data_IF_543129573396
#
_entry.id   IF_543129573396
#
_cell.length_a   1.000
_cell.length_b   1.000
_cell.length_c   1.000
_cell.angle_alpha   90.00
_cell.angle_beta   90.00
_cell.angle_gamma   90.00
#
_symmetry.space_group_name_H-M   'P 1'
#
loop_
_entity.id
_entity.type
_entity.pdbx_description
1 polymer ?
#
# COMPACT_ATOMS: atom_id res chain seq x y z
N UNK A 1 8.65 10.13 -63.67
CA UNK A 1 8.57 8.95 -62.46
C UNK A 1 9.97 9.07 -61.95
N UNK A 2 10.60 10.29 -61.11
CA UNK A 2 11.99 10.48 -60.55
C UNK A 2 11.58 11.95 -59.62
N UNK A 3 10.88 11.28 -58.13
CA UNK A 3 10.77 11.73 -56.70
C UNK A 3 11.82 11.43 -56.36
N UNK A 4 12.66 12.41 -56.32
CA UNK A 4 14.16 11.80 -55.58
C UNK A 4 13.91 11.48 -53.95
N UNK A 5 15.29 9.98 -54.04
CA UNK A 5 15.55 9.52 -52.98
C UNK A 5 16.54 10.32 -51.64
N UNK A 6 16.83 11.94 -52.62
CA UNK A 6 17.07 13.21 -51.51
C UNK A 6 15.37 13.44 -50.47
N UNK A 7 14.94 13.30 -50.83
CA UNK A 7 13.73 13.56 -49.93
C UNK A 7 13.06 12.81 -48.79
N UNK A 8 13.49 11.80 -49.63
CA UNK A 8 13.62 10.75 -47.86
C UNK A 8 14.50 10.42 -47.00
N UNK A 9 15.69 10.78 -47.48
CA UNK A 9 17.11 10.75 -46.44
C UNK A 9 16.82 11.93 -46.06
N UNK A 10 16.75 13.34 -46.18
CA UNK A 10 16.81 14.37 -45.38
C UNK A 10 15.39 14.09 -44.52
N UNK A 11 14.22 13.74 -44.56
CA UNK A 11 13.26 13.36 -43.85
C UNK A 11 13.37 12.34 -42.26
N UNK A 12 14.63 11.80 -42.80
CA UNK A 12 15.31 10.31 -41.91
C UNK A 12 16.13 11.03 -41.21
N UNK A 13 17.39 11.98 -41.71
CA UNK A 13 17.73 12.49 -41.05
C UNK A 13 17.24 13.59 -40.15
N UNK A 14 16.07 14.49 -40.41
CA UNK A 14 15.68 14.70 -39.51
C UNK A 14 14.88 14.46 -38.64
N UNK A 15 14.23 13.17 -38.56
CA UNK A 15 13.69 12.97 -37.66
C UNK A 15 14.94 12.03 -36.73
N UNK A 16 16.13 12.21 -37.36
CA UNK A 16 17.28 11.83 -36.51
C UNK A 16 17.98 12.95 -35.69
N UNK A 17 17.85 13.74 -36.24
CA UNK A 17 18.26 15.29 -35.88
C UNK A 17 17.44 15.49 -34.73
N UNK A 18 15.90 15.28 -34.88
CA UNK A 18 14.87 15.54 -33.86
C UNK A 18 15.25 14.54 -32.85
N UNK A 19 14.96 13.37 -33.16
CA UNK A 19 15.34 12.51 -32.16
C UNK A 19 16.33 12.77 -31.12
N UNK A 20 17.28 13.02 -31.31
CA UNK A 20 18.71 13.47 -31.26
C UNK A 20 18.75 14.90 -29.96
N UNK A 21 18.11 15.72 -30.45
CA UNK A 21 17.49 17.21 -30.04
C UNK A 21 16.55 16.53 -29.54
N UNK A 22 15.67 15.94 -28.74
CA UNK A 22 14.60 15.48 -27.99
C UNK A 22 15.14 14.80 -26.76
N UNK A 23 16.15 13.53 -27.29
CA UNK A 23 17.21 13.34 -26.41
C UNK A 23 18.17 14.22 -25.83
N UNK A 24 18.31 15.30 -26.11
CA UNK A 24 19.21 16.26 -25.35
C UNK A 24 17.93 17.13 -24.44
N UNK A 25 16.98 17.15 -23.93
CA UNK A 25 16.12 18.32 -23.75
C UNK A 25 15.60 17.25 -22.58
N UNK A 26 15.74 15.86 -22.44
CA UNK A 26 15.42 15.36 -21.09
C UNK A 26 16.27 15.53 -19.52
N UNK A 27 15.54 15.85 -18.67
CA UNK A 27 16.20 16.47 -16.80
C UNK A 27 16.26 14.63 -17.02
N UNK A 28 17.44 14.67 -16.57
CA UNK A 28 18.60 13.72 -15.80
C UNK A 28 18.48 13.18 -14.57
N UNK A 29 17.93 12.28 -14.10
CA UNK A 29 17.63 12.39 -12.62
C UNK A 29 18.49 11.37 -12.35
N UNK A 30 19.27 11.51 -11.12
CA UNK A 30 20.62 10.64 -10.81
C UNK A 30 20.06 9.65 -9.17
N UNK A 31 19.17 8.58 -9.19
CA UNK A 31 18.05 7.66 -8.44
C UNK A 31 18.99 6.72 -8.22
N UNK A 32 18.95 6.87 -6.50
CA UNK A 32 19.38 5.31 -5.84
C UNK A 32 18.17 4.24 -5.34
N UNK A 33 18.56 2.85 -4.90
CA UNK A 33 17.48 2.56 -4.07
C UNK A 33 18.28 1.95 -2.98
N UNK A 34 17.25 1.71 -1.79
CA UNK A 34 18.45 1.36 -0.67
C UNK A 34 18.82 -0.30 -1.07
N UNK A 35 19.74 -0.56 -0.34
CA UNK A 35 19.94 -2.05 -0.09
C UNK A 35 19.00 -2.91 0.24
N UNK A 36 19.04 -3.78 -0.41
CA UNK A 36 17.84 -5.23 -0.49
C UNK A 36 16.48 -4.53 -1.10
N UNK A 37 16.62 -3.91 -2.22
CA UNK A 37 15.60 -3.20 -2.73
C UNK A 37 15.13 -4.24 -3.32
N UNK A 38 14.03 -4.96 -3.85
CA UNK A 38 13.85 -5.83 -4.71
C UNK A 38 13.23 -5.50 -5.85
N UNK A 39 14.02 -6.10 -7.31
CA UNK A 39 13.34 -5.56 -8.43
C UNK A 39 12.31 -5.53 -8.73
N UNK A 40 11.23 -5.95 -8.26
CA UNK A 40 9.74 -5.41 -8.71
C UNK A 40 9.36 -4.31 -7.90
N UNK A 41 9.70 -3.72 -6.66
CA UNK A 41 10.09 -2.18 -6.26
C UNK A 41 10.29 -1.50 -7.33
N UNK A 42 11.97 -1.37 -7.73
CA UNK A 42 12.18 -0.72 -8.50
C UNK A 42 11.58 -0.19 -9.81
N UNK A 43 10.99 -1.25 -10.27
CA UNK A 43 10.32 -1.52 -11.71
C UNK A 43 8.70 -1.02 -10.96
N UNK A 44 8.27 -1.12 -9.94
CA UNK A 44 7.04 -0.40 -9.68
C UNK A 44 7.28 1.19 -9.80
N UNK A 45 8.59 1.82 -9.14
CA UNK A 45 8.33 3.17 -8.46
C UNK A 45 9.23 3.43 -10.22
N UNK A 46 9.66 3.01 -10.93
CA UNK A 46 10.46 3.91 -12.48
C UNK A 46 8.93 3.53 -13.51
N UNK A 47 8.00 2.70 -13.40
CA UNK A 47 6.85 2.82 -14.51
C UNK A 47 5.93 3.61 -13.89
N UNK A 48 5.82 4.47 -12.74
CA UNK A 48 4.63 5.57 -12.78
C UNK A 48 5.42 6.51 -13.41
N UNK A 49 6.44 6.99 -13.49
CA UNK A 49 7.07 7.84 -14.69
C UNK A 49 6.46 7.76 -15.65
N UNK A 50 6.38 6.58 -16.42
CA UNK A 50 6.53 6.10 -17.28
C UNK A 50 4.49 6.51 -18.07
N UNK A 51 3.80 6.11 -16.91
CA UNK A 51 2.10 7.03 -17.25
C UNK A 51 1.95 8.13 -16.48
N UNK A 52 2.54 8.58 -16.23
CA UNK A 52 2.81 10.25 -16.41
C UNK A 52 3.00 10.96 -17.99
N UNK A 53 3.74 10.59 -17.98
CA UNK A 53 4.32 11.69 -19.09
C UNK A 53 6.22 11.63 -19.05
N UNK A 54 6.33 10.02 -18.84
CA UNK A 54 7.85 10.18 -18.30
C UNK A 54 9.13 10.64 -19.52
N UNK A 55 8.25 11.04 -20.80
CA UNK A 55 9.50 11.52 -22.20
C UNK A 55 10.66 12.56 -21.89
N UNK A 56 10.05 13.05 -20.78
CA UNK A 56 10.84 14.63 -20.02
C UNK A 56 12.06 14.08 -18.86
N UNK A 57 12.07 12.90 -18.79
CA UNK A 57 13.14 12.04 -17.73
C UNK A 57 13.57 11.37 -17.94
N UNK A 58 15.01 10.99 -17.77
CA UNK A 58 15.92 9.99 -17.59
C UNK A 58 16.74 9.72 -16.45
N UNK A 59 16.48 8.64 -16.11
CA UNK A 59 16.75 7.63 -14.79
C UNK A 59 17.80 7.55 -14.89
N UNK A 60 19.25 7.82 -14.03
CA UNK A 60 20.20 7.24 -14.15
C UNK A 60 20.59 6.95 -12.58
N UNK A 61 20.18 5.24 -12.31
CA UNK A 61 20.54 4.09 -11.28
C UNK A 61 21.24 4.36 -11.07
N UNK A 62 22.50 5.04 -10.13
CA UNK A 62 23.38 5.32 -8.89
C UNK A 62 23.41 5.35 -7.94
N UNK A 63 23.29 4.47 -7.05
CA UNK A 63 23.36 4.55 -5.42
C UNK A 63 24.80 5.58 -5.05
N UNK A 64 25.62 5.65 -5.27
CA UNK A 64 26.40 6.48 -4.89
C UNK A 64 26.24 7.40 -5.08
N UNK A 65 25.85 8.37 -6.14
CA UNK A 65 25.92 9.51 -7.15
C UNK A 65 24.90 9.84 -7.31
N UNK A 66 23.62 9.28 -6.66
CA UNK A 66 22.10 9.33 -6.56
C UNK A 66 21.82 10.86 -5.58
N UNK A 67 20.83 11.68 -6.30
CA UNK A 67 20.29 13.08 -5.80
C UNK A 67 19.09 12.70 -4.87
N UNK A 68 18.83 11.55 -5.21
CA UNK A 68 17.21 10.85 -4.92
C UNK A 68 17.31 9.27 -4.28
N UNK A 69 17.39 9.27 -3.02
CA UNK A 69 17.59 7.57 -2.63
C UNK A 69 15.90 7.35 -2.06
N UNK A 70 15.40 6.09 -2.78
CA UNK A 70 14.07 5.74 -2.63
C UNK A 70 14.32 4.26 -1.62
N UNK A 71 13.50 4.60 -0.49
CA UNK A 71 13.60 3.24 0.49
C UNK A 71 11.98 3.12 0.44
N UNK A 72 11.98 1.52 1.32
CA UNK A 72 10.78 0.95 1.31
C UNK A 72 10.63 0.69 2.34
N UNK A 73 9.11 -0.01 2.64
CA UNK A 73 8.62 -0.26 4.21
C UNK A 73 9.71 -1.42 5.09
N UNK A 74 10.30 -2.27 4.09
CA UNK A 74 11.23 -3.31 4.45
C UNK A 74 12.42 -3.07 4.93
N UNK A 75 12.96 -1.93 4.78
CA UNK A 75 13.77 -1.32 5.44
C UNK A 75 13.73 -1.43 7.05
N UNK A 76 12.67 -1.24 7.44
CA UNK A 76 12.28 -1.69 9.11
C UNK A 76 12.28 -3.56 9.90
N UNK A 77 12.46 -3.83 8.66
CA UNK A 77 12.41 -5.36 8.83
C UNK A 77 13.21 -5.76 8.23
N UNK A 78 14.70 -5.14 7.82
CA UNK A 78 15.81 -5.24 7.53
C UNK A 78 16.65 -5.90 8.36
N UNK A 79 18.28 -6.32 8.02
CA UNK A 79 18.64 -6.37 9.23
C UNK A 79 19.35 -5.26 9.45
N UNK A 80 19.78 -5.41 11.18
CA UNK A 80 20.69 -4.12 11.55
C UNK A 80 21.69 -2.82 10.47
N UNK A 81 22.59 -4.13 9.79
CA UNK A 81 23.52 -3.84 9.80
C UNK A 81 22.75 -2.98 8.13
N UNK A 82 21.83 -3.42 7.24
CA UNK A 82 21.31 -2.96 6.21
C UNK A 82 20.47 -1.24 6.59
N UNK A 83 20.35 -1.44 7.69
CA UNK A 83 19.75 0.14 8.41
C UNK A 83 20.53 0.58 8.70
N UNK A 84 21.55 0.44 8.94
CA UNK A 84 22.69 1.44 9.58
C UNK A 84 23.24 1.83 7.83
N UNK A 85 23.11 1.32 7.38
CA UNK A 85 24.14 1.64 5.91
C UNK A 85 22.66 2.77 5.36
N UNK A 86 21.77 2.25 5.28
CA UNK A 86 20.87 3.48 5.01
C UNK A 86 20.64 4.99 5.94
N UNK A 87 20.81 4.70 7.20
CA UNK A 87 21.38 6.25 7.71
C UNK A 87 22.48 7.05 6.87
N UNK A 88 23.52 5.96 6.75
CA UNK A 88 24.55 6.94 6.55
C UNK A 88 24.83 7.50 4.87
N UNK A 89 23.91 6.31 3.97
CA UNK A 89 23.71 6.36 2.69
C UNK A 89 22.71 7.66 2.27
N UNK A 90 22.08 7.87 3.38
CA UNK A 90 20.85 8.75 3.35
C UNK A 90 21.10 10.59 3.19
N UNK A 91 23.12 10.69 4.00
CA UNK A 91 23.34 12.05 4.30
C UNK A 91 23.12 12.74 3.11
N UNK A 92 23.25 14.01 2.40
CA UNK A 92 23.20 14.54 1.71
C UNK A 92 21.99 14.66 0.26
N UNK A 93 21.44 13.14 0.19
CA UNK A 93 20.46 12.76 -0.99
C UNK A 93 18.95 13.32 -0.41
N UNK A 94 17.88 13.51 -0.99
CA UNK A 94 16.83 13.89 -0.99
C UNK A 94 16.09 12.44 -0.76
N UNK A 95 15.72 11.97 0.06
CA UNK A 95 15.04 10.61 0.87
C UNK A 95 13.93 10.42 0.58
N UNK A 96 12.86 9.19 0.23
CA UNK A 96 11.53 8.91 -0.20
C UNK A 96 11.14 7.47 0.35
N UNK A 97 10.66 7.54 1.23
CA UNK A 97 9.32 6.40 1.50
C UNK A 97 8.61 6.07 0.94
N UNK A 98 9.01 4.90 -0.30
CA UNK A 98 7.51 4.48 -0.80
C UNK A 98 7.03 3.35 -0.65
N UNK A 99 5.99 3.32 0.06
CA UNK A 99 4.98 2.52 0.84
C UNK A 99 4.19 2.00 -0.48
N UNK A 100 4.12 0.83 -0.67
CA UNK A 100 3.78 -0.03 -1.93
C UNK A 100 2.45 -0.97 -0.94
N UNK A 101 2.13 -0.48 0.35
CA UNK A 101 1.24 -1.77 0.54
C UNK A 101 1.07 -1.88 1.71
N UNK A 102 1.67 -1.41 3.12
CA UNK A 102 2.17 -1.29 4.52
C UNK A 102 1.46 -0.31 5.11
N UNK A 103 0.58 -0.37 6.57
CA UNK A 103 0.27 0.46 7.05
C UNK A 103 1.13 1.19 7.94
N UNK A 104 1.80 2.33 7.46
CA UNK A 104 3.44 2.47 8.17
C UNK A 104 2.88 4.36 7.88
N UNK A 105 3.47 4.90 8.97
CA UNK A 105 3.09 6.23 9.58
C UNK A 105 4.42 6.43 9.14
N UNK A 106 4.52 8.27 8.48
CA UNK A 106 5.36 9.07 7.83
C UNK A 106 6.41 9.22 9.29
N UNK A 107 7.69 8.73 8.99
CA UNK A 107 8.87 9.84 9.61
C UNK A 107 9.67 10.73 8.88
N UNK A 108 9.13 11.92 9.09
CA UNK A 108 9.73 13.17 8.71
C UNK A 108 11.10 13.51 9.07
N UNK A 109 11.19 12.91 9.67
CA UNK A 109 12.78 13.25 10.51
C UNK A 109 13.72 12.52 9.67
N UNK A 110 13.63 11.41 9.16
CA UNK A 110 14.27 10.27 8.19
C UNK A 110 14.02 10.76 6.66
N UNK A 111 12.86 10.77 6.13
CA UNK A 111 12.81 11.26 4.97
C UNK A 111 11.70 12.86 4.19
N UNK A 112 12.64 12.64 3.31
CA UNK A 112 11.72 14.52 2.56
C UNK A 112 10.70 14.24 2.36
N UNK A 113 10.09 13.24 1.96
CA UNK A 113 8.57 12.98 1.47
C UNK A 113 8.45 11.39 1.42
N UNK A 114 7.23 11.22 2.03
CA UNK A 114 6.47 9.94 2.00
C UNK A 114 5.09 9.76 1.23
N UNK A 115 5.65 8.21 -0.11
CA UNK A 115 4.56 7.89 -1.05
C UNK A 115 3.83 7.36 -0.09
N UNK A 116 2.42 7.40 -0.13
CA UNK A 116 1.84 6.34 0.81
C UNK A 116 0.61 6.54 1.35
N UNK A 117 -0.23 5.97 2.13
CA UNK A 117 -1.51 6.36 2.41
C UNK A 117 -2.19 7.29 2.65
N UNK A 118 -1.35 8.37 3.52
CA UNK A 118 -1.48 9.59 4.48
C UNK A 118 -1.92 10.59 3.27
N UNK A 119 -3.18 11.29 4.07
CA UNK A 119 -3.10 12.43 3.32
C UNK A 119 -2.22 13.92 3.34
N UNK A 120 -2.21 14.32 1.82
CA UNK A 120 -1.02 15.52 1.89
C UNK A 120 -1.04 16.51 2.74
N UNK A 121 -0.19 16.55 3.57
CA UNK A 121 0.37 18.09 4.01
C UNK A 121 0.73 19.51 3.73
N UNK A 122 1.08 20.28 4.14
CA UNK A 122 0.66 21.86 3.20
C UNK A 122 2.28 21.98 2.82
N UNK A 123 3.09 21.35 3.24
CA UNK A 123 4.39 21.28 3.13
C UNK A 123 4.60 20.35 1.68
N UNK A 124 3.54 19.79 1.31
CA UNK A 124 3.72 18.95 0.23
C UNK A 124 5.01 17.84 0.56
N UNK A 125 5.11 17.33 1.94
CA UNK A 125 6.00 16.26 1.64
C UNK A 125 5.16 14.94 1.77
N UNK A 126 3.86 14.65 1.65
CA UNK A 126 3.18 13.55 1.89
C UNK A 126 2.50 13.53 0.64
N UNK A 127 2.70 12.53 -0.04
CA UNK A 127 2.26 12.38 -1.25
C UNK A 127 1.04 10.74 -1.59
N UNK A 128 -0.12 11.39 -1.34
CA UNK A 128 -0.99 9.99 -1.10
C UNK A 128 -0.90 9.42 -2.52
N UNK A 129 -0.62 8.08 -2.24
CA UNK A 129 -0.65 7.36 -3.41
C UNK A 129 -2.02 6.99 -4.09
N UNK A 130 -2.10 7.11 -5.36
CA UNK A 130 -3.68 6.15 -6.06
C UNK A 130 -2.80 5.18 -6.20
N UNK A 131 -2.03 3.96 -5.95
CA UNK A 131 -1.81 2.38 -6.53
C UNK A 131 -3.03 1.58 -7.03
N UNK A 132 -4.08 1.84 -6.48
CA UNK A 132 -5.14 0.87 -6.41
C UNK A 132 -6.16 1.33 -8.08
N UNK A 133 -5.21 2.77 -8.17
CA UNK A 133 -6.18 3.24 -9.26
C UNK A 133 -7.15 2.43 -10.25
N UNK A 134 -6.54 2.05 -11.28
CA UNK A 134 -6.56 1.12 -12.55
C UNK A 134 -7.71 -0.37 -11.85
N UNK A 135 -7.29 -0.75 -10.41
CA UNK A 135 -8.15 -1.56 -9.85
C UNK A 135 -9.33 -1.06 -9.56
N UNK A 136 -9.76 0.03 -8.99
CA UNK A 136 -10.67 0.58 -8.64
C UNK A 136 -11.75 0.85 -10.11
N UNK A 137 -10.85 1.71 -10.54
CA UNK A 137 -11.61 2.07 -12.24
C UNK A 137 -12.29 1.17 -13.11
N UNK A 138 -11.87 -0.59 -12.48
CA UNK A 138 -12.64 -1.64 -13.23
C UNK A 138 -14.23 -1.89 -12.55
N UNK A 139 -13.93 -0.79 -11.15
CA UNK A 139 -14.97 -0.87 -10.68
C UNK A 139 -16.24 -0.34 -10.74
N UNK A 140 -16.11 0.24 -11.84
CA UNK A 140 -16.74 1.04 -12.46
C UNK A 140 -18.26 0.64 -13.06
N UNK A 141 -17.92 -0.51 -13.78
CA UNK A 141 -18.87 -1.82 -14.92
C UNK A 141 -19.81 -2.70 -13.69
N UNK A 142 -19.16 -2.89 -12.48
CA UNK A 142 -19.45 -4.18 -12.12
C UNK A 142 -21.47 -3.96 -12.05
N UNK A 143 -21.82 -2.93 -11.72
CA UNK A 143 -23.43 -2.56 -11.26
C UNK A 143 -23.91 -3.38 -12.15
N UNK A 144 -23.64 -3.59 -13.66
CA UNK A 144 -24.61 -4.03 -14.91
C UNK A 144 -24.78 -5.33 -14.39
N UNK A 145 -24.19 -6.45 -13.60
CA UNK A 145 -24.60 -7.69 -13.53
C UNK A 145 -26.23 -7.42 -12.80
N UNK A 146 -26.33 -8.47 -13.25
CA UNK A 146 -27.80 -8.99 -12.70
C UNK A 146 -27.55 -9.34 -10.99
N UNK A 147 -28.11 -9.37 -10.10
CA UNK A 147 -27.88 -9.79 -8.86
C UNK A 147 -28.53 -11.37 -8.29
N UNK A 148 -29.99 -11.49 -9.41
CA UNK A 148 -29.93 -13.06 -9.24
C UNK A 148 -28.93 -14.13 -9.93
N UNK A 149 -28.46 -13.67 -10.91
CA UNK A 149 -27.14 -14.19 -11.37
C UNK A 149 -25.94 -14.45 -10.30
N UNK A 150 -26.03 -13.55 -10.10
CA UNK A 150 -24.85 -13.16 -9.35
C UNK A 150 -24.85 -14.17 -7.88
N UNK A 151 -26.32 -14.62 -7.15
CA UNK A 151 -26.63 -15.44 -6.36
C UNK A 151 -27.05 -16.72 -6.52
N UNK A 152 -26.73 -16.95 -7.87
CA UNK A 152 -26.93 -18.73 -8.84
C UNK A 152 -25.65 -19.53 -8.47
N UNK A 153 -24.71 -18.17 -8.37
CA UNK A 153 -23.19 -18.86 -8.43
C UNK A 153 -22.87 -19.13 -6.99
N UNK A 154 -23.97 -19.03 -5.99
CA UNK A 154 -23.01 -18.76 -4.04
C UNK A 154 -23.97 -20.11 -3.71
N UNK A 155 -22.62 -21.06 -3.41
CA UNK A 155 -22.72 -22.32 -3.14
C UNK A 155 -22.04 -22.19 -1.38
N UNK A 156 -21.57 -21.52 -0.78
CA UNK A 156 -20.51 -21.06 0.35
C UNK A 156 -21.08 -19.65 0.66
N UNK A 157 -20.99 -19.72 2.43
CA UNK A 157 -21.44 -18.60 3.01
C UNK A 157 -20.60 -17.65 2.71
N UNK A 158 -19.53 -17.51 3.46
CA UNK A 158 -18.47 -17.00 4.04
C UNK A 158 -16.70 -17.56 3.67
N UNK A 159 -16.04 -16.38 2.95
CA UNK A 159 -14.69 -17.14 2.88
C UNK A 159 -13.89 -16.40 3.69
N UNK A 160 -12.66 -16.93 4.03
CA UNK A 160 -11.68 -16.35 5.11
C UNK A 160 -10.32 -16.41 4.24
N UNK A 161 -9.78 -15.82 3.63
CA UNK A 161 -8.52 -15.84 2.83
C UNK A 161 -7.56 -15.37 3.84
N UNK A 162 -6.60 -15.39 4.00
CA UNK A 162 -4.96 -14.63 5.14
C UNK A 162 -3.96 -16.10 4.99
N UNK A 163 -3.06 -15.50 4.99
CA UNK A 163 -2.03 -16.55 5.43
C UNK A 163 -1.03 -16.15 6.87
N UNK A 164 -1.60 -15.84 7.37
CA UNK A 164 -1.04 -15.62 9.02
C UNK A 164 -1.42 -14.90 9.45
N UNK A 165 -1.29 -15.29 11.07
CA UNK A 165 -2.16 -14.94 12.27
C UNK A 165 -1.87 -13.63 13.07
N UNK A 166 -0.56 -12.80 12.14
CA UNK A 166 0.07 -11.45 12.77
C UNK A 166 -0.68 -10.24 12.24
N UNK A 167 -1.89 -10.27 11.56
CA UNK A 167 -2.74 -9.36 11.55
C UNK A 167 -3.57 -8.58 12.58
N UNK A 168 -4.39 -7.43 12.77
CA UNK A 168 -5.02 -6.78 13.59
C UNK A 168 -6.09 -7.98 14.65
N UNK A 169 -5.94 -8.23 15.73
CA UNK A 169 -6.90 -9.11 16.23
C UNK A 169 -8.21 -9.11 16.10
N UNK A 170 -9.00 -7.98 15.47
CA UNK A 170 -10.03 -8.21 14.69
C UNK A 170 -10.47 -9.22 13.61
N UNK A 171 -9.81 -9.31 12.98
CA UNK A 171 -9.74 -10.53 11.98
C UNK A 171 -10.13 -11.50 12.61
N UNK A 172 -9.54 -12.27 13.48
CA UNK A 172 -9.76 -13.40 13.92
C UNK A 172 -10.91 -13.33 14.92
N UNK A 173 -10.95 -12.32 15.16
CA UNK A 173 -12.60 -12.47 16.23
C UNK A 173 -13.89 -12.20 15.30
N UNK A 174 -13.83 -11.52 14.33
CA UNK A 174 -15.12 -11.72 13.24
C UNK A 174 -14.72 -13.20 12.55
N UNK A 175 -13.87 -13.67 12.49
CA UNK A 175 -13.87 -15.11 12.34
C UNK A 175 -14.34 -15.91 13.17
N UNK A 176 -13.83 -15.82 14.08
CA UNK A 176 -14.70 -16.80 14.55
C UNK A 176 -16.10 -16.83 15.24
N UNK A 177 -16.39 -15.41 15.12
CA UNK A 177 -17.91 -15.35 15.82
C UNK A 177 -18.61 -15.51 14.79
N UNK A 178 -18.16 -15.17 13.01
CA UNK A 178 -19.52 -15.42 12.21
C UNK A 178 -18.90 -17.02 11.87
N UNK A 179 -18.14 -17.70 12.36
CA UNK A 179 -17.89 -19.66 12.31
C UNK A 179 -18.66 -20.06 13.12
N UNK A 180 -19.36 -19.21 14.33
CA UNK A 180 -20.12 -19.89 15.40
C UNK A 180 -21.67 -19.64 14.91
N UNK A 181 -21.83 -18.88 13.73
CA UNK A 181 -23.03 -18.93 13.28
C UNK A 181 -23.30 -19.93 12.18
N UNK A 182 -22.41 -19.69 11.05
CA UNK A 182 -22.33 -20.84 9.87
C UNK A 182 -21.17 -20.90 9.79
N UNK A 183 -20.97 -22.16 9.04
CA UNK A 183 -19.16 -22.18 8.74
C UNK A 183 -18.88 -21.52 8.10
N UNK A 184 -17.06 -20.88 7.89
CA UNK A 184 -16.76 -19.85 7.64
C UNK A 184 -15.38 -21.00 6.88
N UNK A 185 -15.01 -20.62 5.18
CA UNK A 185 -14.23 -21.17 5.07
C UNK A 185 -13.13 -20.53 4.25
N UNK A 186 -11.99 -21.34 5.73
CA UNK A 186 -10.86 -20.53 5.73
C UNK A 186 -9.77 -20.95 5.06
N UNK A 187 -10.01 -20.11 3.39
CA UNK A 187 -8.76 -21.12 2.65
C UNK A 187 -7.59 -21.21 2.41
N UNK A 188 -6.91 -19.86 3.12
CA UNK A 188 -5.64 -19.29 3.19
C UNK A 188 -4.77 -19.95 3.81
N UNK A 189 -3.65 -20.35 4.26
CA UNK A 189 -2.53 -20.81 5.15
C UNK A 189 -3.11 -21.00 6.41
N UNK A 190 -3.57 -19.37 7.18
CA UNK A 190 -3.97 -19.68 8.25
C UNK A 190 -5.21 -20.05 8.82
N UNK A 191 -5.57 -20.72 9.37
CA UNK A 191 -6.98 -21.35 9.99
C UNK A 191 -7.41 -22.30 9.27
N UNK A 192 -6.96 -22.76 8.23
CA UNK A 192 -7.68 -23.41 6.98
C UNK A 192 -8.00 -24.93 7.42
N UNK A 193 -9.04 -24.99 6.43
CA UNK A 193 -10.05 -25.43 7.18
C UNK A 193 -11.09 -26.34 5.36
N UNK A 194 -10.51 -25.67 4.93
CA UNK A 194 -10.97 -25.57 3.23
C UNK A 194 -9.73 -25.64 2.38
N UNK A 195 -9.68 -26.76 0.99
CA UNK A 195 -8.60 -26.88 0.22
C UNK A 195 -8.16 -25.53 -0.74
N UNK A 196 -6.98 -24.75 -0.85
CA UNK A 196 -6.27 -23.81 -1.17
C UNK A 196 -6.27 -24.61 -2.96
N UNK A 197 -7.40 -24.34 -3.64
CA UNK A 197 -6.55 -24.24 -5.32
C UNK A 197 -5.65 -23.42 -5.85
N UNK A 198 -5.33 -22.42 -5.59
CA UNK A 198 -5.05 -21.29 -5.89
C UNK A 198 -4.04 -20.64 -4.63
N UNK A 199 -2.74 -20.85 -4.49
CA UNK A 199 -1.66 -20.60 -3.96
C UNK A 199 -1.77 -18.64 -3.79
N UNK A 200 -1.51 -17.78 -2.58
CA UNK A 200 -0.43 -16.75 -2.46
C UNK A 200 0.47 -16.77 -3.47
N UNK A 201 0.97 -17.68 -3.73
CA UNK A 201 2.36 -17.19 -4.56
C UNK A 201 2.32 -17.47 -5.65
N UNK A 202 0.95 -17.67 -6.27
CA UNK A 202 0.70 -17.51 -7.55
C UNK A 202 0.91 -15.84 -8.41
N UNK A 203 0.92 -16.81 -9.85
CA UNK A 203 1.72 -15.37 -10.24
C UNK A 203 0.91 -14.20 -10.73
N UNK A 204 -0.72 -14.68 -10.84
CA UNK A 204 -1.56 -13.17 -10.40
C UNK A 204 -2.49 -13.45 -9.08
N UNK A 205 -2.03 -13.31 -7.99
CA UNK A 205 -2.76 -13.60 -6.99
C UNK A 205 -4.11 -12.54 -6.75
N UNK A 206 -4.00 -11.92 -7.35
CA UNK A 206 -5.44 -11.06 -7.87
C UNK A 206 -6.44 -11.24 -8.58
N UNK A 207 -6.07 -11.47 -9.62
CA UNK A 207 -7.09 -12.46 -9.89
C UNK A 207 -7.65 -14.20 -9.55
N UNK A 208 -6.50 -14.73 -9.16
CA UNK A 208 -6.53 -15.92 -8.43
C UNK A 208 -7.14 -15.45 -7.02
N UNK A 209 -7.24 -14.80 -6.11
CA UNK A 209 -7.92 -14.25 -4.71
C UNK A 209 -9.62 -13.94 -5.32
N UNK A 210 -10.02 -13.84 -7.04
CA UNK A 210 -11.18 -13.12 -6.70
C UNK A 210 -11.69 -14.82 -7.68
N UNK A 211 -11.81 -15.76 -8.31
CA UNK A 211 -11.96 -16.84 -8.15
C UNK A 211 -12.04 -17.76 -7.02
N UNK A 212 -11.18 -17.40 -5.92
CA UNK A 212 -11.44 -18.12 -4.48
C UNK A 212 -12.62 -17.67 -3.72
N UNK A 213 -13.14 -16.30 -3.84
CA UNK A 213 -13.98 -15.67 -3.44
C UNK A 213 -15.37 -16.02 -4.15
N UNK A 214 -15.26 -16.22 -5.43
CA UNK A 214 -16.36 -16.47 -6.45
C UNK A 214 -17.59 -17.39 -5.49
N UNK A 215 -17.86 -18.16 -5.21
CA UNK A 215 -18.47 -19.25 -5.05
C UNK A 215 -18.83 -18.72 -3.86
N UNK A 216 -18.93 -17.49 -2.50
CA UNK A 216 -19.42 -17.11 -1.69
C UNK A 216 -20.07 -15.66 -1.45
N UNK A 217 -21.60 -15.72 -0.61
CA UNK A 217 -22.40 -14.98 -0.49
C UNK A 217 -21.32 -13.83 0.10
N UNK A 218 -20.63 -13.93 1.07
CA UNK A 218 -19.71 -12.71 1.75
C UNK A 218 -18.23 -12.98 1.71
N UNK A 219 -17.82 -11.97 2.06
CA UNK A 219 -15.99 -12.04 2.57
C UNK A 219 -15.27 -11.59 3.23
N UNK A 220 -14.74 -12.07 4.26
CA UNK A 220 -14.27 -11.56 5.22
C UNK A 220 -12.78 -10.61 4.73
N UNK A 221 -13.03 -9.00 4.18
CA UNK A 221 -12.20 -8.20 3.50
C UNK A 221 -11.51 -7.11 4.85
N UNK A 222 -11.25 -7.66 5.66
CA UNK A 222 -10.22 -7.48 6.72
C UNK A 222 -8.78 -6.48 6.57
N UNK A 223 -8.21 -5.35 6.69
CA UNK A 223 -6.89 -5.37 7.01
C UNK A 223 -5.84 -6.07 7.92
N UNK A 224 -4.84 -5.73 7.64
CA UNK A 224 -3.56 -6.26 8.63
C UNK A 224 -3.32 -5.45 9.78
N UNK A 225 -4.19 -3.97 9.53
CA UNK A 225 -4.08 -2.99 10.86
C UNK A 225 -5.40 -2.09 10.41
N UNK A 226 -5.75 -1.31 11.79
CA UNK A 226 -6.19 -0.03 11.64
C UNK A 226 -5.43 0.90 11.04
N UNK A 227 -5.81 2.09 10.24
CA UNK A 227 -5.40 2.80 9.88
C UNK A 227 -6.27 3.64 8.76
N UNK A 228 -5.74 4.65 8.90
CA UNK A 228 -6.67 5.66 8.32
C UNK A 228 -6.19 5.94 6.48
N UNK A 229 -7.09 5.83 5.90
CA UNK A 229 -6.62 5.35 4.17
C UNK A 229 -5.89 4.53 3.57
N UNK A 230 -5.89 3.15 4.90
CA UNK A 230 -5.01 1.72 4.44
C UNK A 230 -6.37 1.36 3.86
N UNK A 231 -6.51 1.30 2.75
CA UNK A 231 -7.13 0.21 1.71
C UNK A 231 -6.76 -0.45 0.80
N UNK A 232 -6.55 -1.78 1.09
CA UNK A 232 -5.94 -2.36 0.17
C UNK A 232 -6.62 -3.57 -1.22
N UNK A 233 -6.57 -4.33 -1.62
CA UNK A 233 -6.83 -5.13 -2.69
C UNK A 233 -8.18 -5.74 -2.18
N UNK A 234 -8.51 -6.37 -0.83
CA UNK A 234 -9.51 -7.68 -0.06
C UNK A 234 -10.79 -7.08 -0.03
N UNK A 235 -11.22 -5.45 -0.26
CA UNK A 235 -12.30 -5.10 -0.82
C UNK A 235 -12.64 -5.33 -2.10
N UNK A 236 -11.22 -4.75 -2.59
CA UNK A 236 -11.49 -4.68 -4.23
C UNK A 236 -11.96 -6.26 -4.98
N UNK A 237 -11.53 -6.98 -4.65
CA UNK A 237 -11.27 -8.43 -5.21
C UNK A 237 -12.63 -9.19 -4.68
N UNK A 238 -12.79 -8.76 -3.44
CA UNK A 238 -14.48 -9.00 -3.15
C UNK A 238 -15.45 -8.86 -4.03
N UNK A 239 -15.77 -7.53 -4.73
CA UNK A 239 -16.37 -6.70 -5.72
C UNK A 239 -16.33 -7.49 -6.58
N UNK A 240 -15.34 -7.43 -7.10
CA UNK A 240 -15.09 -8.33 -8.35
C UNK A 240 -15.35 -9.82 -8.26
N UNK A 241 -15.43 -10.39 -7.31
CA UNK A 241 -16.39 -12.05 -7.13
C UNK A 241 -17.32 -11.63 -6.80
N UNK A 242 -18.16 -10.54 -6.90
CA UNK A 242 -19.22 -10.35 -6.83
C UNK A 242 -19.78 -11.14 -5.30
N UNK A 243 -18.93 -10.86 -4.32
CA UNK A 243 -19.10 -11.32 -3.15
C UNK A 243 -19.47 -9.91 -2.17
N UNK A 244 -20.46 -9.95 -1.35
CA UNK A 244 -20.08 -9.04 -0.32
C UNK A 244 -19.53 -8.95 0.86
N UNK A 245 -18.55 -7.83 0.29
CA UNK A 245 -17.32 -7.25 1.25
C UNK A 245 -17.76 -7.17 3.22
N UNK A 246 -17.27 -8.17 4.22
CA UNK A 246 -17.16 -7.77 5.44
C UNK A 246 -16.12 -6.50 5.39
N UNK A 247 -15.89 -5.59 5.53
CA UNK A 247 -14.57 -4.71 5.82
C UNK A 247 -14.36 -3.98 6.89
N UNK A 248 -13.20 -4.21 7.73
CA UNK A 248 -12.62 -3.39 8.68
C UNK A 248 -11.41 -2.92 8.10
N UNK A 249 -10.75 -2.07 8.53
CA UNK A 249 -9.43 -1.51 8.80
C UNK A 249 -9.32 -0.12 8.49
N UNK A 250 -9.83 0.82 7.09
CA UNK A 250 -9.29 1.87 6.82
C UNK A 250 -10.97 2.60 7.70
N UNK A 251 -11.32 3.25 8.77
CA UNK A 251 -12.64 4.14 9.34
C UNK A 251 -12.68 4.92 8.79
N UNK A 252 -12.39 5.29 7.36
CA UNK A 252 -12.62 6.06 6.14
C UNK A 252 -12.89 5.33 4.83
N UNK A 253 -13.12 3.94 4.81
CA UNK A 253 -13.57 3.69 3.29
C UNK A 253 -14.61 4.17 3.11
N UNK A 254 -15.83 4.48 3.26
CA UNK A 254 -16.64 5.06 2.81
C UNK A 254 -16.51 6.60 1.87
N UNK A 255 -15.06 6.96 2.12
CA UNK A 255 -14.21 7.99 1.20
C UNK A 255 -14.20 7.08 -0.19
N UNK A 256 -14.85 5.98 -0.10
CA UNK A 256 -13.43 5.53 -1.41
C UNK A 256 -14.99 4.34 -1.88
N UNK A 257 -15.53 3.97 -1.74
CA UNK A 257 -16.44 2.81 -1.74
C UNK A 257 -17.96 3.05 -1.30
N UNK A 258 -19.21 2.79 -1.91
CA UNK A 258 -20.34 3.61 -1.33
C UNK A 258 -20.82 2.40 -0.48
N UNK A 259 -20.94 2.92 0.99
CA UNK A 259 -21.53 2.64 1.82
C UNK A 259 -22.45 1.30 2.00
N UNK A 260 -23.53 1.53 0.83
CA UNK A 260 -24.13 0.55 0.22
C UNK A 260 -23.99 -0.80 -0.13
N UNK A 261 -22.86 -0.83 -0.67
CA UNK A 261 -22.46 -2.35 -1.49
C UNK A 261 -21.83 -3.39 -0.79
N UNK A 262 -21.36 -3.04 0.51
CA UNK A 262 -20.99 -3.50 1.56
C UNK A 262 -21.06 -3.74 3.04
N UNK A 263 -20.58 -4.34 4.16
CA UNK A 263 -20.74 -4.12 5.34
C UNK A 263 -19.48 -3.34 6.30
N UNK A 264 -19.78 -2.60 6.48
CA UNK A 264 -18.78 -1.60 7.24
C UNK A 264 -18.93 -1.76 8.44
N UNK A 265 -17.55 -2.65 9.19
CA UNK A 265 -17.80 -3.34 10.30
C UNK A 265 -17.64 -1.83 11.42
N UNK A 266 -17.20 -0.35 10.97
CA UNK A 266 -16.74 0.45 11.36
C UNK A 266 -18.06 1.10 12.31
N UNK A 267 -19.22 0.62 11.61
CA UNK A 267 -20.67 1.58 12.18
C UNK A 267 -21.50 0.52 13.10
N UNK A 268 -20.60 -0.20 13.45
CA UNK A 268 -21.31 -0.90 14.84
C UNK A 268 -20.46 -0.97 16.04
N UNK A 269 -21.05 -0.82 17.34
CA UNK A 269 -20.16 -0.85 18.24
C UNK A 269 -19.54 -2.25 18.81
N UNK A 270 -20.09 -3.25 18.37
CA UNK A 270 -19.74 -4.36 18.91
C UNK A 270 -19.53 -5.58 17.66
N UNK A 271 -18.37 -6.33 17.81
CA UNK A 271 -18.48 -7.63 16.65
C UNK A 271 -20.15 -8.65 16.80
N UNK A 272 -20.62 -8.33 17.78
CA UNK A 272 -22.56 -8.83 17.90
C UNK A 272 -23.22 -8.23 16.68
N UNK A 273 -23.20 -6.99 16.87
CA UNK A 273 -24.02 -6.20 16.15
C UNK A 273 -23.94 -6.24 14.60
N UNK A 274 -21.98 -6.63 14.18
CA UNK A 274 -21.76 -6.92 12.98
C UNK A 274 -22.24 -8.24 12.38
N UNK A 275 -22.29 -9.35 13.14
CA UNK A 275 -22.76 -10.77 12.83
C UNK A 275 -24.44 -10.68 12.93
N UNK A 276 -24.97 -9.78 13.84
CA UNK A 276 -26.44 -9.38 13.47
C UNK A 276 -26.44 -8.89 11.85
N UNK A 277 -26.32 -8.32 11.88
CA UNK A 277 -26.34 -7.76 10.27
C UNK A 277 -25.66 -8.75 8.98
N UNK A 278 -25.07 -9.16 9.93
CA UNK A 278 -24.74 -10.20 8.44
C UNK A 278 -25.41 -11.43 8.15
N UNK A 279 -25.77 -12.27 9.75
CA UNK A 279 -27.07 -12.99 9.52
C UNK A 279 -28.42 -12.49 8.57
N UNK A 280 -28.89 -10.86 8.61
CA UNK A 280 -30.10 -10.61 8.97
C UNK A 280 -30.22 -10.59 7.01
N UNK A 281 -28.75 -10.42 6.36
CA UNK A 281 -29.14 -10.12 4.96
C UNK A 281 -28.43 -11.64 4.24
N UNK A 282 -27.72 -12.75 4.94
CA UNK A 282 -27.79 -14.03 4.77
C UNK A 282 -29.39 -14.78 4.68
N UNK A 283 -29.96 -14.44 5.55
CA UNK A 283 -31.58 -15.00 5.91
C UNK A 283 -32.51 -14.29 4.95
N UNK A 284 -32.13 -13.48 4.39
CA UNK A 284 -32.78 -12.47 3.52
C UNK A 284 -31.80 -12.35 1.93
N UNK A 285 -32.73 -13.09 0.86
CA UNK A 285 -31.87 -12.84 -0.45
C UNK A 285 -31.92 -11.65 -0.96
N UNK A 286 -33.36 -10.98 -0.75
CA UNK A 286 -33.72 -9.53 -1.31
C UNK A 286 -32.90 -8.70 -0.72
N UNK A 287 -32.39 -8.63 0.94
CA UNK A 287 -31.86 -7.49 1.44
C UNK A 287 -29.91 -7.62 0.33
N UNK A 288 -29.45 -9.27 0.32
CA UNK A 288 -28.54 -9.70 -0.30
C UNK A 288 -28.40 -8.66 -1.79
N UNK A 289 -29.44 -9.24 -2.48
CA UNK A 289 -29.35 -9.04 -4.25
C UNK A 289 -29.98 -7.21 -4.29
N UNK A 290 -30.38 -6.57 -3.08
CA UNK A 290 -30.38 -5.23 -2.96
C UNK A 290 -28.56 -4.50 -3.16
N UNK A 291 -28.20 -5.28 -1.99
CA UNK A 291 -26.90 -4.90 -1.75
C UNK A 291 -25.62 -5.15 -2.85
N UNK A 292 -25.78 -5.76 -3.57
CA UNK A 292 -25.14 -6.27 -4.64
C UNK A 292 -25.70 -5.64 -5.77
N UNK A 293 -26.90 -4.88 -6.12
CA UNK A 293 -27.28 -3.94 -6.86
C UNK A 293 -26.87 -2.46 -6.88
N UNK A 294 -26.15 -2.61 -5.44
CA UNK A 294 -25.77 -1.28 -5.44
C UNK A 294 -24.03 -0.51 -6.35
N UNK A 295 -24.37 -0.02 -6.70
CA UNK A 295 -22.74 0.25 -7.27
C UNK A 295 -21.48 0.61 -6.05
N UNK A 296 -20.53 -0.41 -6.92
CA UNK A 296 -19.75 -0.11 -6.14
C UNK A 296 -19.03 0.89 -5.37
N UNK A 297 -18.76 2.03 -6.33
CA UNK A 297 -18.48 3.61 -6.14
C UNK A 297 -19.90 4.42 -6.23
N UNK A 298 -19.31 5.59 -5.69
CA UNK A 298 -20.50 6.48 -6.52
C UNK A 298 -19.88 7.57 -7.30
N UNK A 299 -20.67 8.13 -8.06
CA UNK A 299 -19.40 9.40 -9.20
C UNK A 299 -18.74 10.13 -8.63
N UNK A 300 -18.81 11.04 -7.24
CA UNK A 300 -17.99 11.96 -6.69
C UNK A 300 -16.86 11.09 -6.04
N UNK A 301 -16.78 9.88 -5.35
CA UNK A 301 -15.66 8.92 -5.17
C UNK A 301 -14.81 8.94 -6.61
N UNK A 302 -15.51 8.39 -7.60
CA UNK A 302 -14.51 8.07 -8.88
C UNK A 302 -14.13 9.47 -9.18
N UNK A 303 -14.65 10.58 -9.19
CA UNK A 303 -14.31 11.58 -9.83
C UNK A 303 -12.73 12.59 -8.61
N UNK A 304 -13.25 12.06 -7.41
CA UNK A 304 -12.32 12.34 -6.17
C UNK A 304 -11.23 11.36 -6.54
N UNK A 305 -11.23 10.29 -6.60
CA UNK A 305 -9.94 9.13 -6.76
C UNK A 305 -9.18 9.93 -8.14
N UNK A 306 -9.48 10.20 -9.00
CA UNK A 306 -8.98 11.24 -10.21
C UNK A 306 -8.19 12.13 -10.05
N UNK A 307 -8.74 13.01 -9.42
CA UNK A 307 -8.44 14.59 -8.36
C UNK A 307 -6.97 13.97 -7.59
N UNK A 308 -7.36 13.10 -6.96
CA UNK A 308 -6.19 12.48 -6.14
C UNK A 308 -4.88 11.57 -7.22
N UNK A 309 -4.98 10.83 -7.91
CA UNK A 309 -4.40 10.50 -9.08
C UNK A 309 -3.75 11.89 -9.57
N UNK A 310 -4.23 12.66 -10.25
CA UNK A 310 -3.63 13.99 -11.01
C UNK A 310 -3.10 14.90 -10.52
N UNK A 311 -3.50 15.59 -8.69
CA UNK A 311 -3.01 15.59 -7.64
C UNK A 311 -1.41 15.15 -7.65
N UNK A 312 -1.49 13.91 -7.03
CA UNK A 312 -0.30 12.80 -6.69
C UNK A 312 0.89 12.98 -7.99
N UNK A 313 0.42 12.58 -9.17
CA UNK A 313 1.33 13.03 -10.30
C UNK A 313 1.81 14.31 -10.80
N UNK A 314 1.32 14.61 -10.77
CA UNK A 314 1.79 16.21 -10.89
C UNK A 314 2.82 17.11 -9.77
N UNK A 315 2.55 16.74 -8.13
CA UNK A 315 3.41 16.70 -7.08
C UNK A 315 5.08 16.10 -7.51
N UNK A 316 4.53 14.42 -7.89
CA UNK A 316 5.48 13.30 -7.44
C UNK A 316 6.36 14.23 -9.43
N UNK A 317 6.15 14.34 -10.18
CA UNK A 317 6.52 15.56 -11.65
C UNK A 317 7.14 16.43 -11.13
N UNK A 318 6.59 17.15 -10.61
CA UNK A 318 7.34 18.43 -9.51
C UNK A 318 8.80 18.08 -8.81
N UNK A 319 8.83 17.34 -8.08
CA UNK A 319 9.72 16.71 -7.37
C UNK A 319 10.71 16.22 -7.42
N UNK A 320 10.84 15.76 -9.24
CA UNK A 320 11.89 14.78 -10.05
C UNK A 320 12.27 15.91 -11.15
N UNK A 321 11.64 17.01 -11.49
CA UNK A 321 11.97 18.31 -12.57
C UNK A 321 12.24 18.65 -11.76
N UNK A 322 12.42 19.53 -10.61
CA UNK A 322 12.45 20.58 -9.97
C UNK A 322 14.31 20.47 -9.37
N UNK A 323 15.43 21.85 -9.35
CA UNK A 323 16.41 21.63 -9.10
C UNK A 323 16.44 20.87 -7.20
N UNK A 324 17.62 19.92 -6.72
CA UNK A 324 17.30 19.54 -5.85
C UNK A 324 17.44 20.39 -4.65
N UNK A 325 18.62 21.37 -4.64
CA UNK A 325 17.98 22.14 -3.39
C UNK A 325 16.90 23.24 -3.13
N UNK A 326 15.88 23.15 -4.21
CA UNK A 326 14.51 23.30 -4.06
C UNK A 326 13.47 22.63 -3.33
N UNK A 327 13.68 21.41 -3.57
CA UNK A 327 13.03 19.89 -3.32
C UNK A 327 13.28 19.30 -1.82
N UNK A 328 14.24 19.91 -1.29
CA UNK A 328 14.70 19.59 -0.09
C UNK A 328 13.78 20.05 1.10
N UNK A 329 13.78 19.13 1.88
CA UNK A 329 12.81 19.00 2.98
C UNK A 329 13.06 18.67 4.36
N UNK A 330 13.76 18.11 4.30
CA UNK A 330 14.66 17.63 6.34
C UNK A 330 15.36 18.46 5.94
N UNK A 331 15.28 18.87 7.54
CA UNK A 331 16.42 19.89 8.03
C UNK A 331 17.55 19.33 7.51
N UNK A 332 18.50 19.88 8.23
CA UNK A 332 20.17 19.91 8.31
C UNK A 332 20.65 20.13 9.62
N UNK A 333 21.65 20.02 10.72
CA UNK A 333 22.34 20.07 11.33
C UNK A 333 21.96 19.67 12.72
N UNK A 334 22.16 19.99 14.49
CA UNK A 334 22.47 19.39 14.90
C UNK A 334 21.44 18.22 15.59
N UNK A 335 20.42 18.85 15.70
CA UNK A 335 19.63 18.04 16.17
C UNK A 335 19.10 16.78 15.41
N UNK A 336 19.21 17.08 14.23
CA UNK A 336 19.20 15.70 12.70
C UNK A 336 20.25 15.09 12.90
N UNK A 337 21.33 15.30 13.05
CA UNK A 337 22.37 14.63 13.19
C UNK A 337 22.07 13.69 14.23
N UNK A 338 22.05 14.56 16.11
CA UNK A 338 21.29 13.68 16.99
C UNK A 338 20.34 12.61 16.78
N UNK A 339 18.84 12.99 15.94
CA UNK A 339 18.16 12.24 16.02
C UNK A 339 18.70 10.83 14.83
N UNK A 340 19.79 10.83 14.03
CA UNK A 340 20.57 9.71 13.29
C UNK A 340 20.82 8.81 14.14
N UNK A 341 22.28 9.51 14.93
CA UNK A 341 22.59 8.91 15.51
C UNK A 341 22.31 8.51 16.73
N UNK A 342 20.88 8.86 17.61
CA UNK A 342 20.24 8.21 18.26
C UNK A 342 20.33 6.52 17.90
N UNK A 343 19.83 6.28 16.59
CA UNK A 343 19.81 4.64 15.75
C UNK A 343 20.98 4.16 15.37
N UNK A 344 21.98 4.97 15.23
CA UNK A 344 23.54 4.55 14.99
C UNK A 344 24.25 4.02 16.42
N UNK A 345 23.60 4.83 17.45
CA UNK A 345 24.44 4.15 18.45
C UNK A 345 23.80 3.25 19.34
N UNK A 346 22.46 3.32 19.44
CA UNK A 346 21.38 2.17 20.23
C UNK A 346 21.52 1.27 19.09
N UNK A 347 21.63 1.20 18.09
CA UNK A 347 21.81 -0.05 17.37
C UNK A 347 22.87 -0.18 17.01
N UNK A 348 24.60 0.56 17.63
CA UNK A 348 25.56 -0.10 17.53
C UNK A 348 26.06 -0.91 18.96
N UNK A 349 25.46 -0.54 19.48
CA UNK A 349 25.28 -1.47 21.48
C UNK A 349 25.11 -3.00 21.26
N UNK A 350 26.05 -4.17 21.96
CA UNK A 350 25.76 -4.98 22.28
C UNK A 350 24.73 -4.94 23.35
N UNK A 351 23.45 -5.71 22.91
CA UNK A 351 22.07 -5.67 24.11
C UNK A 351 22.56 -6.23 25.03
N UNK A 352 23.74 -7.13 24.95
CA UNK A 352 23.92 -8.27 26.41
C UNK A 352 24.25 -7.45 27.84
N UNK A 353 25.24 -6.52 27.65
CA UNK A 353 26.05 -5.67 29.18
C UNK A 353 24.78 -4.79 29.45
N UNK A 354 23.90 -4.19 28.47
CA UNK A 354 22.94 -3.37 28.87
C UNK A 354 21.98 -4.01 29.54
N UNK A 355 21.50 -5.15 29.03
CA UNK A 355 20.70 -6.15 30.09
C UNK A 355 20.97 -6.31 31.23
N UNK A 356 22.13 -6.56 31.33
CA UNK A 356 22.90 -7.16 32.84
C UNK A 356 23.15 -5.96 33.53
N UNK A 357 23.55 -4.47 33.08
CA UNK A 357 23.97 -3.78 33.68
C UNK A 357 22.76 -2.81 34.27
N UNK A 358 21.30 -3.43 33.59
CA UNK A 358 19.87 -2.61 34.22
C UNK A 358 19.26 -3.76 35.04
N UNK A 359 19.44 -4.77 34.90
CA UNK A 359 19.44 -5.41 36.12
C UNK A 359 20.17 -5.78 37.59
N UNK A 360 21.46 -5.45 36.91
CA UNK A 360 22.05 -4.96 38.50
C UNK A 360 21.65 -3.78 39.17
N UNK A 361 21.41 -2.61 38.14
CA UNK A 361 20.98 -1.83 38.73
C UNK A 361 19.54 -1.52 39.71
N UNK A 362 18.85 -2.43 39.25
CA UNK A 362 17.27 -2.45 39.32
C UNK A 362 17.28 -3.43 40.64
N UNK A 363 18.69 -4.50 40.68
CA UNK A 363 18.97 -5.07 41.98
C UNK A 363 19.38 -4.39 43.40
N UNK A 364 20.49 -3.48 42.54
CA UNK A 364 20.92 -2.49 43.91
C UNK A 364 19.86 -1.56 44.31
N UNK A 365 19.24 -1.46 43.66
CA UNK A 365 18.28 -0.22 43.50
C UNK A 365 16.91 -0.75 44.66
N UNK A 366 16.71 -1.87 44.46
CA UNK A 366 15.80 -2.92 45.70
C UNK A 366 16.31 -3.01 46.74
N UNK A 367 17.48 -3.65 46.79
CA UNK A 367 18.11 -3.57 48.06
C UNK A 367 18.43 -2.30 48.61
N UNK A 368 18.11 -1.29 48.15
CA UNK A 368 18.27 0.18 49.01
C UNK A 368 16.49 0.30 49.02
N UNK A 369 15.64 -0.17 48.80
CA UNK A 369 14.30 0.42 48.91
C UNK A 369 13.78 -0.56 50.16
N UNK A 370 13.93 -2.08 49.96
CA UNK A 370 13.90 -2.69 51.26
C UNK A 370 15.03 -3.88 51.35
N UNK A 371 15.50 -2.69 52.59
CA UNK A 371 16.57 -3.82 53.59
C UNK A 371 16.18 -4.79 53.91
N UNK A 372 16.26 -6.32 53.61
CA UNK A 372 15.54 -7.63 54.51
C UNK A 372 16.45 -7.05 55.86
N UNK A 373 15.27 -7.17 56.66
CA UNK A 373 15.82 -7.12 58.58
C UNK A 373 16.23 -8.55 58.59
#
# INVERSE_FOLDING_TARGET
>A
MFLSSVQIDCLWGICIIISSILNNMRIKVKVGFIEGAEEWQINFFLRRFQKIDGSVLEFEIDKERADFLIAFPWLYTSSRENYLQFLEESRGKIVIMDVLGEALAPNLNLFDYHIGFDAPDDDGRLLCMSYLFDLRMKLKDLHTMNPDDALCGKDGFCNYIYSHGLGHPYRIQLFSELSAYKKVDAIGKHLNNTPCLIPREAEDWLAGSVLLKKPYKFSIACENSWYRRYTTEKIITSFLACTVPVYWGNPLVEEEYNPKAFINCHRYSSLKEVVAEIKRIDEDEELWKAMMAEPRRLPWQIEREQEKKDKFNAELMKIFTSPVEHVRKRGDGFWMNNYRNFFTDKMTVKKEDDRKKLKSALKEWNKRLFPRF
#
